data_IF_865028305325
#
_entry.id   IF_865028305325
#
_cell.length_a   1.000
_cell.length_b   1.000
_cell.length_c   1.000
_cell.angle_alpha   90.00
_cell.angle_beta   90.00
_cell.angle_gamma   90.00
#
_symmetry.space_group_name_H-M   'P 1'
#
loop_
_entity.id
_entity.type
_entity.pdbx_description
1 polymer ?
#
# COMPACT_ATOMS: atom_id res chain seq x y z
N UNK A 1 -0.66 -2.09 -16.03
CA UNK A 1 -0.81 -0.95 -15.29
C UNK A 1 0.60 -1.13 -14.04
N UNK A 2 0.61 -2.38 -13.47
CA UNK A 2 1.55 -2.70 -12.12
C UNK A 2 3.12 -3.18 -12.95
N UNK A 3 2.51 -4.19 -13.71
CA UNK A 3 3.99 -4.61 -14.15
C UNK A 3 4.10 -4.37 -15.47
N UNK A 4 3.70 -3.68 -16.27
CA UNK A 4 3.91 -3.14 -17.52
C UNK A 4 3.72 -4.28 -18.84
N UNK A 5 3.03 -5.34 -18.10
CA UNK A 5 2.72 -6.53 -18.80
C UNK A 5 1.84 -6.54 -19.47
N UNK A 6 1.21 -6.58 -20.53
CA UNK A 6 -0.09 -6.79 -21.58
C UNK A 6 -0.48 -8.66 -21.91
N UNK A 7 -0.65 -8.81 -20.68
CA UNK A 7 -0.89 -10.25 -20.78
C UNK A 7 -2.65 -10.74 -20.59
N UNK A 8 -3.08 -11.42 -21.98
CA UNK A 8 -4.35 -11.46 -22.08
C UNK A 8 -4.81 -12.53 -20.77
N UNK A 9 -4.35 -13.51 -20.44
CA UNK A 9 -4.23 -14.67 -19.28
C UNK A 9 -3.55 -14.65 -18.57
N UNK A 10 -3.75 -14.25 -17.11
CA UNK A 10 -2.77 -14.37 -16.14
C UNK A 10 -2.88 -16.05 -15.42
N UNK A 11 -4.10 -16.75 -15.29
CA UNK A 11 -4.60 -17.54 -14.42
C UNK A 11 -4.85 -19.13 -15.67
N UNK A 12 -3.65 -19.06 -16.06
CA UNK A 12 -3.94 -19.93 -17.72
C UNK A 12 -2.95 -21.21 -17.00
N UNK A 13 -2.55 -21.97 -15.71
CA UNK A 13 -2.21 -23.17 -14.88
C UNK A 13 -1.13 -23.69 -16.01
N UNK A 14 -1.27 -22.67 -17.09
CA UNK A 14 0.18 -23.57 -17.84
C UNK A 14 1.37 -22.44 -17.88
N UNK A 15 2.16 -22.76 -17.64
CA UNK A 15 3.81 -21.65 -17.88
C UNK A 15 4.66 -22.81 -18.32
N UNK A 16 5.84 -22.11 -18.92
CA UNK A 16 6.94 -22.85 -19.47
C UNK A 16 8.42 -21.67 -18.92
N UNK A 17 8.89 -21.85 -18.39
CA UNK A 17 10.72 -21.10 -17.73
C UNK A 17 11.77 -22.08 -18.60
N UNK A 18 12.54 -20.69 -18.89
CA UNK A 18 13.69 -21.48 -18.61
C UNK A 18 14.43 -21.77 -17.12
N UNK A 19 15.17 -22.58 -16.30
CA UNK A 19 15.57 -23.01 -15.40
C UNK A 19 16.27 -21.83 -14.65
N UNK A 20 16.99 -21.18 -15.78
CA UNK A 20 17.63 -19.67 -15.07
C UNK A 20 16.71 -18.80 -14.40
N UNK A 21 15.46 -18.68 -15.05
CA UNK A 21 14.65 -17.88 -14.40
C UNK A 21 13.95 -18.25 -13.55
N UNK A 22 13.60 -19.68 -13.44
CA UNK A 22 13.24 -20.27 -11.75
C UNK A 22 13.88 -20.40 -11.14
N UNK A 23 15.14 -20.81 -11.13
CA UNK A 23 15.81 -20.87 -10.09
C UNK A 23 16.39 -19.16 -9.39
N UNK A 24 15.76 -17.47 -9.64
CA UNK A 24 15.82 -16.70 -9.78
C UNK A 24 14.28 -16.21 -8.44
N UNK A 25 13.41 -17.20 -8.63
CA UNK A 25 11.77 -17.39 -7.96
C UNK A 25 12.05 -17.69 -6.45
N UNK A 26 11.77 -17.05 -5.75
CA UNK A 26 11.55 -17.16 -4.43
C UNK A 26 9.89 -17.50 -3.93
N UNK A 27 9.49 -18.09 -4.23
CA UNK A 27 7.99 -17.90 -4.35
C UNK A 27 7.45 -18.12 -3.00
N UNK A 28 6.66 -17.16 -2.19
CA UNK A 28 5.70 -17.82 -1.02
C UNK A 28 4.46 -17.55 -0.93
N UNK A 29 3.18 -17.83 -2.06
CA UNK A 29 1.70 -18.00 -1.75
C UNK A 29 1.78 -19.47 -2.11
N UNK A 30 0.47 -19.67 -1.48
CA UNK A 30 -0.15 -21.31 -1.95
C UNK A 30 -1.25 -21.38 -2.84
N UNK A 31 -1.40 -21.82 -3.90
CA UNK A 31 -2.59 -22.11 -4.37
C UNK A 31 -3.01 -21.10 -5.44
N UNK A 32 -4.19 -20.05 -5.24
CA UNK A 32 -4.38 -19.65 -6.18
C UNK A 32 -3.73 -18.37 -6.37
N UNK A 33 -3.01 -17.80 -4.97
CA UNK A 33 -2.15 -16.59 -5.00
C UNK A 33 -1.20 -16.64 -5.58
N UNK A 34 -0.56 -18.02 -5.83
CA UNK A 34 0.64 -18.31 -6.72
C UNK A 34 1.37 -17.59 -8.00
N UNK A 35 0.44 -17.11 -8.53
CA UNK A 35 -0.07 -16.88 -10.45
C UNK A 35 0.04 -15.00 -10.42
N UNK A 36 -0.80 -14.35 -9.29
CA UNK A 36 -0.27 -13.19 -9.32
C UNK A 36 1.21 -12.60 -8.71
N UNK A 37 1.85 -13.63 -7.62
CA UNK A 37 3.00 -13.64 -7.39
C UNK A 37 4.18 -13.56 -8.38
N UNK A 38 4.17 -14.76 -9.07
CA UNK A 38 4.96 -15.38 -9.87
C UNK A 38 4.82 -14.31 -11.58
N UNK A 39 3.91 -14.05 -11.91
CA UNK A 39 4.02 -12.61 -12.90
C UNK A 39 4.39 -11.49 -11.83
N UNK A 40 4.32 -11.11 -10.78
CA UNK A 40 4.93 -9.70 -10.31
C UNK A 40 6.45 -10.16 -10.02
N UNK A 41 7.18 -11.16 -9.79
CA UNK A 41 8.72 -11.35 -9.71
C UNK A 41 8.91 -11.90 -11.12
N UNK A 42 8.41 -12.60 -11.96
CA UNK A 42 8.61 -12.71 -13.72
C UNK A 42 9.15 -10.91 -14.13
N UNK A 43 7.99 -10.51 -13.88
CA UNK A 43 7.76 -8.96 -14.32
C UNK A 43 9.10 -7.74 -13.97
N UNK A 44 9.57 -8.15 -12.46
CA UNK A 44 10.51 -7.40 -11.41
C UNK A 44 12.34 -7.81 -12.34
N UNK A 45 12.46 -9.53 -12.41
CA UNK A 45 13.32 -9.65 -13.86
C UNK A 45 13.73 -9.03 -14.95
N UNK A 46 11.94 -8.24 -15.72
CA UNK A 46 12.41 -7.64 -17.08
C UNK A 46 12.96 -8.72 -17.94
N UNK A 47 12.54 -9.96 -17.74
CA UNK A 47 12.97 -11.12 -18.92
C UNK A 47 11.34 -11.53 -19.82
N UNK A 48 11.84 -11.56 -20.82
CA UNK A 48 11.39 -12.04 -22.40
C UNK A 48 9.77 -13.09 -21.82
N UNK A 49 8.62 -12.36 -22.28
CA UNK A 49 7.27 -13.40 -21.85
C UNK A 49 6.37 -12.87 -23.04
N UNK A 50 6.22 -14.89 -23.80
CA UNK A 50 5.19 -14.65 -24.93
C UNK A 50 4.62 -15.76 -24.24
N UNK A 51 3.11 -15.32 -24.86
CA UNK A 51 1.52 -15.61 -24.58
C UNK A 51 1.44 -16.87 -25.66
N UNK A 52 0.84 -18.09 -25.71
CA UNK A 52 1.00 -18.93 -26.80
C UNK A 52 -0.73 -19.04 -26.37
N UNK A 53 -1.62 -19.49 -27.52
CA UNK A 53 -2.71 -19.71 -27.02
C UNK A 53 -2.71 -21.09 -27.08
N UNK A 54 -3.98 -21.43 -26.33
CA UNK A 54 -4.31 -22.84 -25.56
C UNK A 54 -5.96 -22.93 -25.83
N UNK A 55 -6.69 -24.23 -25.82
CA UNK A 55 -7.76 -24.67 -25.84
C UNK A 55 -7.92 -24.75 -24.42
N UNK A 56 -9.25 -24.20 -23.64
CA UNK A 56 -9.52 -25.13 -22.55
C UNK A 56 -10.57 -25.48 -22.23
N UNK A 57 -11.04 -26.66 -21.92
CA UNK A 57 -12.32 -26.86 -21.02
C UNK A 57 -12.20 -26.58 -19.61
N UNK A 58 -13.09 -25.65 -18.97
CA UNK A 58 -13.46 -25.14 -17.58
C UNK A 58 -14.26 -26.39 -17.50
N UNK A 59 -14.29 -26.68 -15.76
CA UNK A 59 -15.20 -27.40 -15.10
C UNK A 59 -16.81 -26.64 -14.87
N UNK A 60 -17.63 -26.40 -14.81
CA UNK A 60 -18.83 -25.85 -14.48
C UNK A 60 -19.01 -26.24 -12.56
N UNK A 61 -19.52 -25.21 -12.13
CA UNK A 61 -19.65 -25.28 -10.86
C UNK A 61 -20.70 -26.73 -10.02
N UNK A 62 -21.87 -27.08 -11.41
CA UNK A 62 -22.18 -28.13 -10.94
C UNK A 62 -20.95 -29.58 -10.89
N UNK A 63 -19.96 -29.14 -11.81
CA UNK A 63 -19.08 -30.40 -11.69
C UNK A 63 -17.71 -30.13 -10.56
N UNK A 64 -18.09 -29.28 -9.45
CA UNK A 64 -17.50 -29.27 -8.45
C UNK A 64 -16.06 -28.32 -8.82
N UNK A 65 -16.56 -27.35 -8.94
CA UNK A 65 -15.34 -25.87 -9.61
C UNK A 65 -14.91 -25.65 -7.93
N UNK A 66 -13.64 -25.65 -7.73
CA UNK A 66 -13.22 -25.77 -6.47
C UNK A 66 -12.53 -24.15 -6.07
N UNK A 67 -12.81 -23.34 -7.19
CA UNK A 67 -12.64 -21.75 -6.82
C UNK A 67 -13.69 -21.10 -6.92
N UNK A 68 -13.63 -20.29 -5.50
CA UNK A 68 -14.75 -19.28 -5.07
C UNK A 68 -13.98 -18.05 -4.91
N UNK A 69 -15.61 -17.02 -4.39
CA UNK A 69 -14.83 -15.78 -4.44
C UNK A 69 -13.63 -15.65 -3.54
N UNK A 70 -13.55 -15.95 -2.36
CA UNK A 70 -12.71 -16.27 -1.65
C UNK A 70 -11.24 -16.57 -2.21
N UNK A 71 -10.98 -17.18 -2.95
CA UNK A 71 -9.74 -17.16 -4.16
C UNK A 71 -9.48 -15.85 -4.59
N UNK A 72 -10.75 -14.95 -5.13
CA UNK A 72 -10.61 -14.00 -6.18
C UNK A 72 -10.11 -12.91 -5.20
N UNK A 73 -10.78 -12.19 -4.39
CA UNK A 73 -10.08 -11.55 -3.03
C UNK A 73 -8.78 -11.73 -2.50
N UNK A 74 -8.50 -12.97 -2.26
CA UNK A 74 -7.03 -13.41 -2.20
C UNK A 74 -5.74 -13.12 -3.35
N UNK A 75 -6.30 -13.48 -4.73
CA UNK A 75 -5.59 -12.83 -6.20
C UNK A 75 -5.40 -11.73 -6.05
N UNK A 76 -6.64 -11.17 -5.86
CA UNK A 76 -6.24 -9.01 -5.62
C UNK A 76 -5.41 -8.73 -4.78
N UNK A 77 -5.34 -9.25 -3.03
CA UNK A 77 -4.47 -9.30 -2.40
C UNK A 77 -2.97 -9.11 -3.03
N UNK A 78 -2.85 -10.76 -3.75
CA UNK A 78 -1.54 -11.02 -3.78
C UNK A 78 -1.21 -10.21 -5.15
N UNK A 79 -1.95 -9.46 -5.91
CA UNK A 79 -1.61 -8.51 -7.09
C UNK A 79 -1.15 -7.28 -6.32
N UNK A 80 -1.61 -6.62 -5.22
CA UNK A 80 -1.22 -5.85 -4.58
C UNK A 80 -0.36 -5.83 -3.59
N UNK A 81 -0.08 -6.92 -2.97
CA UNK A 81 1.17 -7.05 -2.45
C UNK A 81 2.41 -7.36 -3.09
N UNK A 82 2.15 -8.14 -4.39
CA UNK A 82 3.70 -8.08 -4.67
C UNK A 82 4.06 -6.55 -6.16
N UNK A 83 2.83 -5.96 -6.59
CA UNK A 83 3.38 -5.20 -7.38
C UNK A 83 2.65 -3.72 -6.87
N UNK A 84 2.37 -3.34 -5.57
CA UNK A 84 1.73 -1.67 -5.23
C UNK A 84 3.01 -1.08 -4.83
N UNK A 85 4.17 -1.50 -4.84
CA UNK A 85 5.73 -0.47 -5.44
C UNK A 85 6.24 -0.10 -6.53
N UNK A 86 5.71 -0.79 -7.35
CA UNK A 86 6.12 -0.63 -8.60
C UNK A 86 4.53 -0.05 -9.45
N UNK A 87 3.52 0.07 -8.45
CA UNK A 87 2.49 1.30 -8.97
C UNK A 87 2.76 2.32 -9.76
N UNK A 88 2.09 3.20 -10.48
CA UNK A 88 2.12 4.72 -10.56
C UNK A 88 1.82 5.44 -9.09
N UNK A 89 2.18 6.17 -9.08
CA UNK A 89 2.01 7.32 -7.76
C UNK A 89 0.73 7.36 -7.08
N UNK A 90 -0.17 7.73 -8.33
CA UNK A 90 -1.67 7.99 -8.12
C UNK A 90 -2.36 6.39 -7.44
N UNK A 91 -2.05 5.44 -8.22
CA UNK A 91 -2.78 3.80 -7.46
C UNK A 91 -2.40 3.36 -6.30
N UNK A 92 -0.92 3.71 -6.12
CA UNK A 92 -0.29 4.47 -4.42
C UNK A 92 -0.78 4.76 -3.73
N UNK A 93 -1.13 5.90 -3.98
CA UNK A 93 -1.86 6.74 -3.48
C UNK A 93 -3.15 6.46 -2.87
N UNK A 94 -3.97 5.37 -4.09
CA UNK A 94 -5.78 4.99 -3.86
C UNK A 94 -5.33 3.89 -3.04
N UNK A 95 -4.44 3.02 -3.06
CA UNK A 95 -4.03 2.17 -1.76
C UNK A 95 -3.96 2.52 -0.75
N UNK A 96 -2.84 3.28 -0.43
CA UNK A 96 -2.85 4.32 0.72
C UNK A 96 -3.87 4.76 1.22
N UNK A 97 -5.13 5.73 0.30
CA UNK A 97 -5.73 6.23 0.75
C UNK A 97 -6.69 4.97 1.73
N UNK A 98 -7.28 3.74 1.08
CA UNK A 98 -8.00 2.82 1.93
C UNK A 98 -7.62 2.45 2.75
N UNK A 99 -5.72 2.36 2.96
CA UNK A 99 -4.82 1.38 4.69
C UNK A 99 -5.00 2.86 5.64
N UNK A 100 -4.90 4.10 4.85
CA UNK A 100 -4.95 5.31 5.88
C UNK A 100 -5.92 5.98 6.03
N UNK A 101 -7.51 5.66 5.33
CA UNK A 101 -8.86 6.14 5.78
C UNK A 101 -9.01 5.37 6.83
N UNK A 102 -8.44 4.14 7.24
CA UNK A 102 -8.71 3.73 8.77
C UNK A 102 -8.45 4.59 9.85
N UNK A 103 -6.75 4.67 9.51
CA UNK A 103 -6.14 5.68 10.72
C UNK A 103 -6.57 6.70 10.57
N UNK A 104 -7.15 7.42 9.66
CA UNK A 104 -7.68 9.30 9.77
C UNK A 104 -9.18 9.16 10.59
N UNK A 105 -9.97 8.43 10.41
CA UNK A 105 -11.06 7.54 10.94
C UNK A 105 -10.67 7.86 12.42
N UNK A 106 -9.52 6.76 13.11
CA UNK A 106 -9.29 6.70 14.27
C UNK A 106 -8.56 7.67 14.91
N UNK A 107 -7.98 8.78 13.94
CA UNK A 107 -7.78 10.33 14.72
C UNK A 107 -8.65 10.90 14.69
N UNK A 108 -9.98 10.95 13.71
CA UNK A 108 -10.95 11.96 14.18
C UNK A 108 -11.47 11.72 15.48
N UNK A 109 -12.00 10.04 15.59
CA UNK A 109 -12.64 10.05 16.58
C UNK A 109 -11.91 10.18 17.91
N UNK A 110 -10.61 9.91 18.12
CA UNK A 110 -10.09 9.50 19.14
C UNK A 110 -10.27 11.10 19.44
N UNK A 111 -9.71 12.07 18.33
CA UNK A 111 -9.64 13.72 19.16
C UNK A 111 -11.40 14.02 19.70
N UNK A 112 -12.24 13.51 19.20
CA UNK A 112 -13.14 14.28 19.40
C UNK A 112 -13.75 13.00 20.70
N UNK A 113 -12.98 11.97 21.29
CA UNK A 113 -13.56 11.76 22.31
C UNK A 113 -12.16 12.47 23.32
N UNK A 114 -11.42 12.48 23.14
CA UNK A 114 -10.49 13.70 24.25
C UNK A 114 -10.62 14.66 24.35
N UNK A 115 -11.48 15.93 23.32
CA UNK A 115 -12.40 16.57 23.35
C UNK A 115 -13.34 16.71 24.51
N UNK A 116 -14.07 15.34 24.36
CA UNK A 116 -15.02 15.51 25.43
C UNK A 116 -14.52 15.23 26.87
N UNK A 117 -13.61 14.16 26.56
CA UNK A 117 -12.94 14.11 28.12
C UNK A 117 -12.14 15.55 28.34
N UNK A 118 -12.37 17.01 28.03
CA UNK A 118 -12.64 18.26 28.51
C UNK A 118 -10.38 18.56 28.07
N UNK A 119 -9.98 17.88 27.18
CA UNK A 119 -8.77 17.75 26.98
C UNK A 119 -8.41 19.39 26.06
N UNK A 120 -7.63 20.56 25.87
CA UNK A 120 -7.16 21.46 25.23
C UNK A 120 -7.16 20.95 23.54
N UNK A 121 -7.36 21.41 22.87
CA UNK A 121 -7.47 21.34 21.09
C UNK A 121 -6.26 20.77 20.98
N UNK A 122 -5.27 21.41 21.55
CA UNK A 122 -3.83 21.06 20.80
C UNK A 122 -2.95 19.61 21.70
N UNK A 123 -3.36 19.19 22.98
CA UNK A 123 -2.87 18.10 23.70
C UNK A 123 -3.96 16.98 22.92
N UNK A 124 -5.28 17.18 22.54
CA UNK A 124 -6.53 16.41 22.44
C UNK A 124 -5.34 15.96 20.27
N UNK A 125 -5.41 17.07 19.83
CA UNK A 125 -5.01 17.05 18.15
C UNK A 125 -3.47 16.04 18.43
N UNK A 126 -2.83 16.50 19.18
CA UNK A 126 -1.27 15.74 19.03
C UNK A 126 -1.48 14.58 19.71
N UNK A 127 -2.62 13.82 20.50
CA UNK A 127 -2.56 12.56 21.33
C UNK A 127 -3.04 11.67 19.95
N UNK A 128 -4.40 11.85 19.56
CA UNK A 128 -4.89 11.22 18.72
C UNK A 128 -4.04 11.32 17.34
N UNK A 129 -3.34 12.20 17.08
CA UNK A 129 -2.10 12.24 15.69
C UNK A 129 -1.54 11.02 15.89
N UNK A 130 -0.82 11.15 17.11
CA UNK A 130 -0.04 10.14 17.55
C UNK A 130 -0.82 8.53 17.65
N UNK A 131 -1.09 8.35 18.15
CA UNK A 131 -2.08 7.11 17.95
C UNK A 131 -2.48 6.51 16.91
N UNK A 132 -2.83 7.67 15.83
CA UNK A 132 -3.63 6.98 14.71
C UNK A 132 -2.23 6.59 13.67
N UNK A 133 -1.09 7.62 13.88
CA UNK A 133 0.10 7.37 13.39
C UNK A 133 0.68 5.58 13.45
N UNK A 134 0.89 5.40 14.86
CA UNK A 134 1.25 4.09 15.30
C UNK A 134 0.50 3.12 14.19
N UNK A 135 -1.10 3.03 14.47
CA UNK A 135 -1.62 2.16 13.28
C UNK A 135 -1.43 2.46 12.70
N UNK A 136 -1.21 3.51 11.82
CA UNK A 136 -1.05 3.67 9.97
C UNK A 136 0.60 3.59 9.61
N UNK A 137 1.47 3.01 10.80
CA UNK A 137 2.45 2.71 10.57
C UNK A 137 2.78 1.09 10.58
N UNK A 138 1.68 0.62 11.55
CA UNK A 138 1.33 -1.08 11.16
C UNK A 138 0.93 -1.73 10.25
N UNK A 139 -0.37 -0.85 9.82
CA UNK A 139 -0.71 -0.98 8.53
C UNK A 139 -0.39 -0.68 7.52
N UNK A 140 0.84 0.23 6.98
CA UNK A 140 1.51 0.23 6.10
C UNK A 140 2.95 -0.60 5.85
N UNK A 141 3.54 -1.35 6.67
CA UNK A 141 4.39 -1.91 6.83
C UNK A 141 3.99 -3.35 6.59
N UNK A 142 2.86 -3.54 7.01
CA UNK A 142 2.03 -5.17 6.65
C UNK A 142 1.65 -5.13 4.87
N UNK A 143 1.33 -3.81 4.38
CA UNK A 143 0.54 -3.77 2.88
C UNK A 143 1.41 -3.00 1.85
N UNK A 144 1.97 -2.07 2.00
CA UNK A 144 2.13 -1.02 1.12
C UNK A 144 3.94 -0.90 0.96
N UNK A 145 4.61 -0.73 2.14
CA UNK A 145 6.25 -0.69 1.56
C UNK A 145 6.97 -1.84 2.24
N UNK A 146 8.38 -1.95 1.13
CA UNK A 146 9.11 -2.85 1.04
C UNK A 146 10.38 -2.39 2.27
N UNK A 147 10.81 -3.07 3.13
CA UNK A 147 11.83 -2.60 4.28
C UNK A 147 12.92 -2.79 3.83
N UNK A 148 14.34 -1.98 3.86
CA UNK A 148 15.25 -1.94 3.73
C UNK A 148 15.85 -1.86 1.67
N UNK A 149 15.24 -0.73 1.29
CA UNK A 149 15.14 -0.29 -0.03
C UNK A 149 16.09 0.71 -0.10
N UNK A 150 16.23 1.61 1.01
CA UNK A 150 17.16 2.66 0.64
C UNK A 150 18.10 2.70 1.96
N UNK A 151 17.50 2.31 3.08
CA UNK A 151 18.21 3.16 4.56
C UNK A 151 18.39 1.92 4.85
N UNK A 152 19.20 1.62 6.25
CA UNK A 152 19.14 0.61 7.25
C UNK A 152 17.92 0.14 8.18
N UNK A 153 17.74 -0.65 8.49
CA UNK A 153 16.98 -0.57 9.46
C UNK A 153 16.51 0.51 10.93
N UNK A 154 17.41 1.07 10.74
CA UNK A 154 17.28 2.46 12.18
C UNK A 154 17.19 3.45 11.49
N UNK A 155 18.06 3.33 9.77
CA UNK A 155 18.07 4.81 9.11
C UNK A 155 16.07 4.74 8.45
N UNK A 156 15.75 4.18 8.43
CA UNK A 156 14.30 3.86 7.85
C UNK A 156 13.25 4.11 8.58
N UNK A 157 13.15 3.80 10.58
CA UNK A 157 12.90 4.12 11.32
C UNK A 157 13.03 5.63 11.93
N UNK A 158 14.28 6.14 11.91
CA UNK A 158 14.63 7.47 12.04
C UNK A 158 14.10 8.52 11.06
N UNK A 159 14.07 8.15 9.52
CA UNK A 159 12.94 8.50 8.67
C UNK A 159 11.88 8.88 8.72
N UNK A 160 10.77 7.79 9.50
CA UNK A 160 9.89 7.55 9.50
C UNK A 160 9.30 8.10 10.67
N UNK A 161 9.97 8.81 11.83
CA UNK A 161 9.46 9.10 12.72
C UNK A 161 9.63 11.31 12.27
N UNK A 162 10.70 11.33 12.03
CA UNK A 162 10.65 12.56 11.59
C UNK A 162 9.34 13.25 10.42
N UNK A 163 9.35 12.14 9.55
CA UNK A 163 7.75 12.30 8.68
C UNK A 163 6.67 12.71 9.26
N UNK A 164 6.57 11.44 10.50
CA UNK A 164 5.38 11.39 11.18
C UNK A 164 5.41 12.67 12.78
N UNK A 165 6.55 13.31 12.62
CA UNK A 165 6.84 14.49 13.87
C UNK A 165 6.27 15.85 13.01
N UNK A 166 6.87 15.99 11.97
CA UNK A 166 6.63 17.33 10.38
C UNK A 166 5.35 17.18 10.17
N UNK A 167 5.08 16.14 10.31
CA UNK A 167 3.11 16.02 9.88
C UNK A 167 2.43 16.10 10.89
N UNK A 168 2.34 15.37 11.79
CA UNK A 168 2.00 15.80 13.06
C UNK A 168 1.91 17.45 13.73
N UNK A 169 3.24 17.94 13.15
CA UNK A 169 3.50 19.48 13.70
C UNK A 169 2.32 20.22 12.56
N UNK A 170 2.23 20.03 11.73
CA UNK A 170 1.52 20.25 10.57
C UNK A 170 -0.50 20.06 11.34
N UNK A 171 -0.24 18.80 10.94
CA UNK A 171 -1.79 18.26 11.69
C UNK A 171 -2.61 19.14 13.02
N UNK A 172 -1.58 19.56 13.76
CA UNK A 172 -1.91 20.32 15.26
C UNK A 172 -2.24 21.45 14.67
N UNK A 173 -1.37 22.87 14.20
CA UNK A 173 -1.17 23.63 13.69
C UNK A 173 -2.62 23.86 12.98
N UNK A 174 -2.89 23.06 12.12
CA UNK A 174 -3.82 23.49 10.69
C UNK A 174 -5.17 23.04 12.13
N UNK A 175 -5.09 22.35 12.87
CA UNK A 175 -6.52 22.26 13.45
C UNK A 175 -6.80 22.94 14.46
N UNK A 176 -5.73 23.71 15.38
CA UNK A 176 -5.44 24.85 16.19
C UNK A 176 -6.09 26.03 15.98
N UNK A 177 -5.44 26.77 14.17
CA UNK A 177 -5.87 27.62 13.55
C UNK A 177 -7.13 27.52 13.39
N UNK A 178 -7.77 26.45 12.52
CA UNK A 178 -9.09 26.24 12.01
C UNK A 178 -10.21 26.35 13.31
N UNK A 179 -9.81 25.81 14.41
CA UNK A 179 -10.83 26.16 15.56
C UNK A 179 -10.79 27.28 15.92
N UNK A 180 -9.47 28.49 15.91
CA UNK A 180 -9.96 29.63 16.34
C UNK A 180 -10.36 30.57 14.95
N UNK A 181 -10.28 30.20 14.01
CA UNK A 181 -11.32 30.86 12.86
C UNK A 181 -12.50 30.50 12.91
N UNK A 182 -13.08 29.65 13.88
CA UNK A 182 -14.04 29.44 14.22
C UNK A 182 -15.05 27.92 13.89
N UNK A 183 -14.04 27.28 13.17
CA UNK A 183 -15.04 26.35 13.03
C UNK A 183 -14.82 25.27 13.90
N UNK A 184 -16.33 24.35 13.87
CA UNK A 184 -16.37 22.87 15.14
C UNK A 184 -14.87 22.37 15.19
N UNK A 185 -14.48 21.97 16.51
CA UNK A 185 -13.27 20.94 16.20
C UNK A 185 -13.13 20.05 15.73
N UNK A 186 -14.32 19.05 15.55
CA UNK A 186 -14.07 17.67 14.18
C UNK A 186 -14.11 18.27 12.88
N UNK A 187 -14.56 19.40 12.75
CA UNK A 187 -14.34 19.73 11.25
C UNK A 187 -13.38 20.22 10.83
N UNK A 188 -12.51 21.24 12.06
CA UNK A 188 -11.08 21.22 11.68
C UNK A 188 -9.91 20.24 11.36
N UNK A 189 -10.61 19.31 12.55
CA UNK A 189 -9.62 18.26 12.75
C UNK A 189 -9.69 17.24 11.48
N UNK A 190 -10.69 16.91 10.96
CA UNK A 190 -11.14 16.28 9.78
C UNK A 190 -10.04 17.54 8.22
N UNK A 191 -10.63 17.96 8.39
CA UNK A 191 -9.66 19.04 7.25
C UNK A 191 -8.49 18.88 7.93
N UNK A 192 -8.04 19.10 8.86
CA UNK A 192 -6.08 18.73 9.36
C UNK A 192 -6.02 17.20 8.62
N UNK A 193 -6.31 16.01 8.81
CA UNK A 193 -6.55 15.24 8.52
C UNK A 193 -6.29 14.44 7.28
N UNK A 194 -6.86 15.20 6.58
CA UNK A 194 -7.13 15.22 4.80
C UNK A 194 -5.69 15.81 4.76
N UNK A 195 -5.14 16.88 5.07
CA UNK A 195 -3.89 17.41 4.35
C UNK A 195 -3.16 16.56 5.12
N UNK A 196 -2.94 16.41 6.22
CA UNK A 196 -1.90 15.19 6.77
C UNK A 196 -1.69 13.87 6.12
N UNK A 197 -2.90 13.59 5.97
CA UNK A 197 -3.09 12.27 5.09
C UNK A 197 -1.59 12.40 3.74
N UNK A 198 -2.01 13.41 2.77
CA UNK A 198 -1.61 13.87 1.39
C UNK A 198 0.25 13.73 1.99
N UNK A 199 0.53 14.96 3.28
CA UNK A 199 1.71 15.06 3.19
C UNK A 199 2.49 13.93 4.03
N UNK A 200 1.64 12.56 4.32
CA UNK A 200 2.11 11.52 5.14
C UNK A 200 2.93 11.03 3.78
N UNK A 201 1.72 10.69 2.55
CA UNK A 201 2.25 9.84 1.74
C UNK A 201 2.99 10.53 1.05
N UNK A 202 3.67 11.84 0.81
CA UNK A 202 4.70 12.33 -0.16
C UNK A 202 6.26 12.12 0.45
N UNK A 203 5.57 12.50 1.63
CA UNK A 203 7.07 12.10 2.70
C UNK A 203 7.65 10.54 2.34
N UNK A 204 6.92 9.56 2.76
CA UNK A 204 7.01 8.56 2.52
C UNK A 204 7.47 7.90 1.72
N UNK A 205 6.84 8.25 0.24
CA UNK A 205 7.16 7.76 -0.93
C UNK A 205 8.60 8.60 -1.69
N UNK A 206 8.55 10.08 -1.09
CA UNK A 206 9.66 10.68 -1.93
C UNK A 206 10.83 10.50 -1.04
N UNK A 207 10.98 10.67 0.09
CA UNK A 207 12.25 10.58 1.20
C UNK A 207 12.50 9.26 1.96
N UNK A 208 11.41 8.25 2.19
CA UNK A 208 11.52 6.91 3.10
C UNK A 208 11.73 6.11 2.37
N UNK A 209 10.62 6.03 0.93
CA UNK A 209 10.82 4.44 0.31
C UNK A 209 10.79 5.37 -1.69
N UNK A 210 12.27 6.03 -1.87
CA UNK A 210 12.22 6.18 -3.42
C UNK A 210 12.46 4.78 -4.08
N UNK A 211 11.11 4.62 -5.02
CA UNK A 211 11.11 3.56 -5.50
C UNK A 211 12.00 3.95 -7.04
N UNK A 212 13.10 3.03 -7.40
CA UNK A 212 13.83 3.35 -8.77
C UNK A 212 12.67 2.59 -9.69
N UNK A 213 13.35 3.82 -11.09
CA UNK A 213 12.18 3.35 -12.17
C UNK A 213 13.06 2.04 -12.59
N UNK A 214 12.27 0.48 -13.18
CA UNK A 214 12.18 -0.67 -13.43
C UNK A 214 13.06 -0.36 -14.60
N UNK A 215 14.33 -0.85 -14.92
CA UNK A 215 15.44 -0.70 -15.64
C UNK A 215 14.48 -1.00 -17.44
N UNK A 216 15.21 -1.27 -18.46
CA UNK A 216 14.62 -1.56 -19.61
C UNK A 216 14.52 -3.59 -19.86
N UNK A 217 13.59 -3.28 -20.56
CA UNK A 217 13.41 -5.08 -20.80
C UNK A 217 14.67 -5.47 -21.49
N UNK A 218 15.21 -6.75 -21.08
CA UNK A 218 16.45 -7.48 -21.91
C UNK A 218 16.00 -7.91 -23.24
N UNK A 219 16.69 -7.32 -23.84
CA UNK A 219 17.02 -7.18 -25.27
C UNK A 219 16.93 -8.56 -25.66
N UNK A 220 16.64 -8.20 -27.38
CA UNK A 220 16.15 -9.53 -27.53
C UNK A 220 17.65 -11.01 -27.91
#
# INVERSE_FOLDING_TARGET
MFTDLNLTDIETGYKVFRRDVTDQLNLQEDGFGIEPELVAKVAALRVRIYEAGISYHGRTYAEGKKIGARDGLWALYCVLRYNAHHAPWLLQFAVYLCVGGLAALINVLAFAGLMRAGLPVGQAAAAAFLAAALVNYMLCISVIFRHKVRWSAGGETLMFLLVVAAVGTVDVMTTRALVQSGWAPVAAKLAATAVGLALNFAGRRLLVFPAPSPGPWKPR
#
